data_IF_106570396573
#
_entry.id   IF_106570396573
#
_cell.length_a   1.000
_cell.length_b   1.000
_cell.length_c   1.000
_cell.angle_alpha   90.00
_cell.angle_beta   90.00
_cell.angle_gamma   90.00
#
_symmetry.space_group_name_H-M   'P 1'
#
loop_
_entity.id
_entity.type
_entity.pdbx_description
1 polymer ?
#
# COMPACT_ATOMS: atom_id res chain seq x y z
N UNK A 1 61.60 24.58 23.46
CA UNK A 1 61.14 23.71 22.62
C UNK A 1 59.30 23.10 22.64
N UNK A 2 58.46 23.26 22.56
CA UNK A 2 57.26 23.33 22.84
C UNK A 2 56.70 22.73 21.43
N UNK A 3 56.13 21.07 22.00
CA UNK A 3 55.83 20.00 21.45
C UNK A 3 54.13 20.44 21.02
N UNK A 4 54.15 21.19 19.99
CA UNK A 4 52.38 20.64 19.32
C UNK A 4 51.75 19.47 19.30
N UNK A 5 50.54 19.29 19.93
CA UNK A 5 49.89 18.11 19.90
C UNK A 5 48.99 18.81 18.85
N UNK A 6 48.87 17.66 17.76
CA UNK A 6 47.71 17.69 16.49
C UNK A 6 46.65 16.68 16.49
N UNK A 7 45.74 17.11 17.56
CA UNK A 7 44.42 16.13 17.81
C UNK A 7 43.81 15.90 16.31
N UNK A 8 44.08 14.73 15.94
CA UNK A 8 42.88 14.48 14.75
C UNK A 8 41.69 14.30 15.21
N UNK A 9 40.69 14.77 14.56
CA UNK A 9 39.73 14.43 15.01
C UNK A 9 38.69 13.75 13.74
N UNK A 10 38.45 12.64 13.88
CA UNK A 10 38.23 11.32 13.26
C UNK A 10 36.68 11.62 12.99
N UNK A 11 35.88 12.51 12.09
CA UNK A 11 34.47 12.77 12.10
C UNK A 11 34.02 11.30 11.41
N UNK A 12 33.62 10.33 12.24
CA UNK A 12 32.92 9.03 11.57
C UNK A 12 31.62 9.80 10.70
N UNK A 13 31.43 9.65 9.63
CA UNK A 13 30.25 9.76 8.78
C UNK A 13 29.62 8.40 8.92
N UNK A 14 28.35 8.94 9.70
CA UNK A 14 27.47 7.25 9.74
C UNK A 14 26.35 7.73 7.96
N UNK A 15 27.34 6.95 7.15
CA UNK A 15 26.57 6.26 6.28
C UNK A 15 24.85 6.10 6.66
N UNK A 16 23.71 6.46 6.57
CA UNK A 16 22.46 5.74 7.06
C UNK A 16 22.71 5.20 5.40
N UNK A 17 22.27 4.09 5.08
CA UNK A 17 22.26 3.07 4.21
C UNK A 17 20.24 3.35 4.11
N UNK A 18 20.20 4.38 3.49
CA UNK A 18 18.86 4.40 3.04
C UNK A 18 18.53 3.06 2.02
N UNK A 19 17.56 1.95 2.63
CA UNK A 19 17.21 1.19 2.23
C UNK A 19 16.33 1.43 1.00
N UNK A 20 16.93 0.73 -0.25
CA UNK A 20 15.77 1.60 -1.57
C UNK A 20 14.87 0.68 -1.05
N UNK A 21 13.44 0.75 -1.70
CA UNK A 21 12.43 -0.47 -1.83
C UNK A 21 13.25 -1.25 -3.06
N UNK A 22 12.65 -2.41 -2.88
CA UNK A 22 12.89 -3.54 -3.31
C UNK A 22 11.77 -3.25 -4.67
N UNK A 23 12.22 -3.96 -5.44
CA UNK A 23 10.48 -3.91 -6.77
C UNK A 23 10.19 -5.36 -6.25
N UNK A 24 8.67 -5.86 -6.21
CA UNK A 24 8.51 -6.68 -6.10
C UNK A 24 7.10 -7.12 -6.88
N UNK A 25 7.38 -7.96 -7.50
CA UNK A 25 6.68 -8.53 -8.58
C UNK A 25 4.63 -8.75 -8.07
N UNK A 26 5.08 -8.68 -7.08
CA UNK A 26 3.58 -9.50 -6.71
C UNK A 26 2.36 -8.46 -6.42
N UNK A 27 3.62 -6.91 -5.90
CA UNK A 27 2.96 -5.70 -6.11
C UNK A 27 2.65 -5.28 -6.84
N UNK A 28 3.63 -4.87 -7.84
CA UNK A 28 3.29 -4.53 -9.38
C UNK A 28 2.29 -4.96 -9.88
N UNK A 29 1.94 -6.77 -9.91
CA UNK A 29 0.17 -7.55 -10.21
C UNK A 29 -0.99 -6.89 -9.97
N UNK A 30 -0.60 -6.24 -8.91
CA UNK A 30 -1.87 -5.42 -7.82
C UNK A 30 -2.15 -3.99 -8.24
N UNK A 31 -1.12 -3.54 -8.19
CA UNK A 31 -1.05 -2.30 -8.87
C UNK A 31 -1.45 -1.73 -10.40
N UNK A 32 -1.25 -2.96 -10.73
CA UNK A 32 -1.71 -3.42 -12.46
C UNK A 32 -2.81 -3.91 -12.44
N UNK A 33 -3.87 -3.99 -11.54
CA UNK A 33 -4.89 -4.83 -11.19
C UNK A 33 -5.84 -3.62 -11.12
N UNK A 34 -5.57 -2.53 -10.53
CA UNK A 34 -5.84 -0.70 -10.45
C UNK A 34 -7.26 -0.75 -11.63
N UNK A 35 -8.39 -0.49 -11.78
CA UNK A 35 -9.24 -0.22 -12.25
C UNK A 35 -9.31 0.88 -13.26
N UNK A 36 -8.76 1.59 -14.09
CA UNK A 36 -9.35 2.62 -14.27
C UNK A 36 -10.76 2.97 -14.59
N UNK A 37 -11.48 2.52 -15.07
CA UNK A 37 -12.97 2.13 -14.84
C UNK A 37 -14.00 2.09 -13.49
N UNK A 38 -13.32 1.36 -12.86
CA UNK A 38 -13.77 1.57 -11.45
C UNK A 38 -13.92 2.94 -10.77
N UNK A 39 -12.53 3.63 -10.91
CA UNK A 39 -12.10 4.85 -10.41
C UNK A 39 -13.15 6.01 -11.27
N UNK A 40 -13.45 5.57 -12.60
CA UNK A 40 -14.04 6.89 -12.82
C UNK A 40 -15.29 6.34 -12.75
N UNK A 41 -15.98 5.30 -12.75
CA UNK A 41 -17.60 5.06 -12.32
C UNK A 41 -17.68 5.16 -10.78
N UNK A 42 -16.48 5.05 -10.02
CA UNK A 42 -16.68 5.70 -8.30
C UNK A 42 -17.20 7.10 -8.35
N UNK A 43 -15.93 7.97 -9.00
CA UNK A 43 -15.90 9.77 -9.15
C UNK A 43 -17.37 9.54 -9.40
N UNK A 44 -17.83 9.29 -10.97
CA UNK A 44 -19.36 9.72 -11.05
C UNK A 44 -20.41 9.51 -10.52
N UNK A 45 -20.52 8.54 -9.90
CA UNK A 45 -21.22 8.28 -9.08
C UNK A 45 -21.28 9.22 -7.16
N UNK A 46 -20.00 9.01 -7.10
CA UNK A 46 -20.07 10.12 -6.02
C UNK A 46 -20.45 11.69 -6.15
N UNK A 47 -19.99 11.88 -7.74
CA UNK A 47 -20.07 13.47 -8.03
C UNK A 47 -21.70 13.74 -7.33
N UNK A 48 -22.57 12.43 -8.61
CA UNK A 48 -24.03 12.27 -8.42
C UNK A 48 -24.64 12.44 -7.22
N UNK A 49 -23.86 12.84 -6.34
CA UNK A 49 -24.37 12.69 -4.44
C UNK A 49 -24.80 14.02 -4.59
N UNK A 50 -24.25 15.08 -5.42
CA UNK A 50 -24.29 16.48 -5.35
C UNK A 50 -22.89 17.25 -4.25
N UNK A 51 -23.57 18.19 -3.58
CA UNK A 51 -22.54 19.18 -2.66
C UNK A 51 -22.70 18.15 -1.26
N UNK A 52 -21.92 17.60 -0.78
CA UNK A 52 -21.44 16.64 0.45
C UNK A 52 -21.30 17.81 1.72
N UNK A 53 -21.51 19.01 1.56
CA UNK A 53 -21.64 19.58 3.09
C UNK A 53 -21.56 19.45 4.27
N UNK A 54 -20.76 18.98 5.39
CA UNK A 54 -20.79 18.17 6.26
C UNK A 54 -22.12 18.97 7.58
N UNK A 55 -22.93 18.02 7.61
CA UNK A 55 -24.39 17.88 8.68
C UNK A 55 -25.00 17.94 7.73
N UNK A 56 -25.09 17.98 6.39
CA UNK A 56 -26.35 17.57 5.63
C UNK A 56 -26.91 15.95 5.26
N UNK A 57 -27.95 15.74 4.75
CA UNK A 57 -28.38 15.16 4.12
C UNK A 57 -27.79 14.41 2.93
N UNK A 58 -26.75 15.01 1.82
CA UNK A 58 -26.38 14.61 0.68
C UNK A 58 -25.06 14.13 1.32
N UNK A 59 -24.35 15.07 3.25
CA UNK A 59 -22.99 14.21 3.05
C UNK A 59 -23.50 12.71 3.84
N UNK A 60 -24.22 12.85 4.42
CA UNK A 60 -24.74 11.30 5.06
C UNK A 60 -25.39 10.15 4.20
N UNK A 61 -25.77 10.76 2.86
CA UNK A 61 -25.86 9.75 2.02
C UNK A 61 -24.50 9.32 1.31
N UNK A 62 -23.73 9.89 0.86
CA UNK A 62 -22.09 10.08 0.93
C UNK A 62 -21.70 9.23 1.59
N UNK A 63 -21.63 9.49 3.17
CA UNK A 63 -21.08 8.20 3.74
C UNK A 63 -21.85 6.99 3.51
N UNK A 64 -23.22 6.53 3.38
CA UNK A 64 -23.76 5.62 3.19
C UNK A 64 -23.13 4.95 2.15
N UNK A 65 -22.90 5.69 0.81
CA UNK A 65 -22.73 5.37 -0.59
C UNK A 65 -21.47 4.58 -0.32
N UNK A 66 -20.21 5.08 0.83
CA UNK A 66 -18.69 4.62 0.80
C UNK A 66 -19.07 3.11 1.42
N UNK A 67 -19.63 3.38 2.32
CA UNK A 67 -20.10 2.41 3.25
C UNK A 67 -20.57 1.06 2.03
N UNK A 68 -21.34 1.06 1.41
CA UNK A 68 -22.26 -0.12 0.36
C UNK A 68 -21.01 -0.27 -0.46
N UNK A 69 -19.77 0.60 -1.01
CA UNK A 69 -18.98 -0.07 -1.78
C UNK A 69 -18.03 -0.84 -1.09
N UNK A 70 -17.56 -0.89 0.38
CA UNK A 70 -17.05 -0.88 1.06
C UNK A 70 -17.82 -2.76 1.34
N UNK A 71 -19.00 -2.74 1.68
CA UNK A 71 -19.58 -3.98 1.25
C UNK A 71 -19.99 -5.11 0.58
N UNK A 72 -19.80 -3.98 -0.42
CA UNK A 72 -19.69 -4.64 -2.18
C UNK A 72 -18.82 -5.21 -2.26
N UNK A 73 -17.34 -5.05 -1.92
CA UNK A 73 -15.99 -5.52 -2.21
C UNK A 73 -15.91 -6.54 -1.00
N UNK A 74 -16.87 -6.85 -0.06
CA UNK A 74 -16.88 -7.92 0.73
C UNK A 74 -16.37 -7.65 1.95
N UNK A 75 -15.70 -6.96 2.65
CA UNK A 75 -15.92 -6.21 4.07
C UNK A 75 -17.12 -6.39 4.86
N UNK A 76 -16.96 -7.01 6.05
CA UNK A 76 -17.64 -7.74 6.78
C UNK A 76 -18.68 -6.22 7.81
N UNK A 77 -19.68 -6.02 8.02
CA UNK A 77 -20.35 -5.30 8.95
C UNK A 77 -19.58 -4.83 9.96
N UNK A 78 -18.48 -6.08 10.91
CA UNK A 78 -17.41 -6.20 12.01
C UNK A 78 -16.43 -4.92 11.41
N UNK A 79 -15.90 -4.95 10.39
CA UNK A 79 -14.50 -4.34 9.66
C UNK A 79 -15.14 -2.64 9.69
N UNK A 80 -16.65 -2.30 9.78
CA UNK A 80 -17.02 -0.98 9.32
C UNK A 80 -17.20 -0.36 10.92
N UNK A 81 -16.76 1.00 11.61
CA UNK A 81 -16.86 1.91 11.87
C UNK A 81 -17.17 2.93 11.27
N UNK A 82 -18.34 4.18 12.26
CA UNK A 82 -18.51 5.40 12.03
C UNK A 82 -18.05 5.75 13.71
N UNK A 83 -17.17 6.96 13.28
CA UNK A 83 -16.85 7.69 14.49
C UNK A 83 -18.33 9.11 14.52
N UNK A 84 -19.00 9.37 15.26
CA UNK A 84 -19.72 10.54 15.41
C UNK A 84 -19.35 11.66 16.10
N UNK A 85 -18.94 12.52 15.74
CA UNK A 85 -18.58 13.92 16.32
C UNK A 85 -19.66 15.25 16.12
N UNK A 86 -20.05 16.15 16.81
CA UNK A 86 -20.90 17.29 16.73
C UNK A 86 -19.97 18.30 15.90
N UNK A 87 -20.86 18.85 14.93
CA UNK A 87 -21.13 19.57 14.36
C UNK A 87 -21.89 21.10 14.30
N UNK A 88 -21.95 21.59 15.03
CA UNK A 88 -23.05 22.95 15.52
C UNK A 88 -23.60 22.58 16.08
N UNK A 89 -25.04 22.20 15.44
CA UNK A 89 -26.07 21.90 16.30
C UNK A 89 -26.75 20.39 15.93
N UNK A 90 -26.03 19.87 14.91
CA UNK A 90 -26.34 18.46 14.31
C UNK A 90 -24.89 17.66 14.98
N UNK A 91 -24.40 17.03 14.22
CA UNK A 91 -23.79 15.28 14.01
C UNK A 91 -23.44 15.28 12.63
N UNK A 92 -21.91 15.22 12.71
CA UNK A 92 -21.57 14.77 11.41
C UNK A 92 -20.74 12.78 11.60
N UNK A 93 -20.17 12.51 10.73
CA UNK A 93 -19.23 10.97 10.90
C UNK A 93 -18.36 10.65 9.73
N UNK A 94 -17.32 10.25 10.52
CA UNK A 94 -16.11 9.75 9.38
C UNK A 94 -16.70 8.41 9.40
N UNK A 95 -15.94 7.56 8.80
CA UNK A 95 -16.56 6.13 8.27
C UNK A 95 -14.98 5.72 8.13
N UNK A 96 -14.82 4.41 9.33
CA UNK A 96 -13.27 3.76 9.30
C UNK A 96 -13.82 2.26 8.85
N UNK A 97 -12.92 2.00 7.89
CA UNK A 97 -12.78 0.47 7.70
C UNK A 97 -11.52 -0.02 7.88
N UNK A 98 -11.21 -1.43 9.02
CA UNK A 98 -10.57 -2.05 9.68
C UNK A 98 -9.93 -3.22 8.73
N UNK A 99 -9.07 -3.40 7.86
CA UNK A 99 -8.30 -4.83 7.69
C UNK A 99 -7.27 -5.09 8.65
N UNK A 100 -7.55 -6.38 9.25
CA UNK A 100 -6.49 -6.75 10.65
C UNK A 100 -5.59 -7.63 9.98
N UNK A 101 -4.37 -7.04 10.14
CA UNK A 101 -3.12 -7.49 9.77
C UNK A 101 -2.40 -8.80 10.98
N UNK A 102 -2.07 -9.72 10.15
CA UNK A 102 -1.89 -11.01 10.44
C UNK A 102 -0.29 -11.68 11.49
N UNK A 103 0.34 -10.35 11.85
CA UNK A 103 1.63 -10.62 12.33
C UNK A 103 1.51 -8.80 13.49
N UNK A 104 0.88 -7.76 13.27
CA UNK A 104 0.35 -6.63 14.31
C UNK A 104 -0.94 -6.23 14.23
N UNK A 105 -1.65 -7.59 14.04
CA UNK A 105 -2.92 -6.44 14.69
C UNK A 105 -3.39 -5.45 14.98
N UNK A 106 -2.50 -4.84 15.82
CA UNK A 106 -2.91 -3.90 16.71
C UNK A 106 -2.15 -2.63 16.30
N UNK A 107 -1.34 -2.61 15.29
CA UNK A 107 -0.62 -1.89 14.72
C UNK A 107 -0.79 -1.31 13.07
N UNK A 108 -1.48 -0.16 13.51
CA UNK A 108 -1.98 0.62 11.84
C UNK A 108 -1.30 1.30 11.01
N UNK A 109 -1.33 0.73 9.81
CA UNK A 109 -1.78 2.07 8.74
C UNK A 109 -2.12 2.78 8.18
N UNK A 110 -2.70 3.75 8.25
CA UNK A 110 -3.64 4.82 8.09
C UNK A 110 -3.35 4.98 6.85
N UNK A 111 -4.63 4.82 5.65
CA UNK A 111 -4.97 5.79 3.92
C UNK A 111 -5.85 6.56 4.89
N UNK A 112 -6.17 7.92 4.33
CA UNK A 112 -7.43 8.59 4.59
C UNK A 112 -7.42 9.70 3.39
N UNK A 113 -8.16 10.39 3.97
CA UNK A 113 -8.73 11.67 2.75
C UNK A 113 -10.23 12.02 3.50
N UNK A 114 -10.61 13.22 3.24
CA UNK A 114 -12.43 13.05 3.15
C UNK A 114 -13.18 13.05 2.33
N UNK A 115 -13.91 13.79 2.44
CA UNK A 115 -15.73 12.50 1.52
C UNK A 115 -16.47 14.19 1.69
N UNK A 116 -16.19 14.91 2.12
CA UNK A 116 -17.25 16.04 2.10
C UNK A 116 -16.50 17.15 1.12
N UNK A 117 -17.21 18.08 1.06
CA UNK A 117 -17.41 19.57 0.07
C UNK A 117 -17.83 20.34 0.63
N UNK A 118 -17.75 21.50 0.06
CA UNK A 118 -18.56 22.66 0.27
C UNK A 118 -19.29 23.75 -1.24
N UNK A 119 -18.90 23.97 -1.84
CA UNK A 119 -19.40 24.68 -2.92
C UNK A 119 -19.76 23.82 -4.40
N UNK A 120 -18.98 23.00 -4.48
CA UNK A 120 -19.17 22.46 -6.16
C UNK A 120 -19.50 20.74 -5.41
N UNK A 121 -19.32 19.34 -6.64
CA UNK A 121 -19.58 18.39 -6.88
C UNK A 121 -18.59 17.99 -5.75
N UNK A 122 -17.43 18.53 -5.52
CA UNK A 122 -16.05 17.85 -4.89
C UNK A 122 -15.68 16.88 -6.05
N UNK A 123 -15.42 17.28 -6.74
CA UNK A 123 -14.89 15.30 -7.77
C UNK A 123 -13.42 15.88 -7.60
N UNK A 124 -12.45 16.89 -7.61
CA UNK A 124 -10.89 16.80 -7.38
C UNK A 124 -11.00 16.75 -6.28
N UNK A 125 -11.81 17.87 -5.14
CA UNK A 125 -11.86 18.27 -3.62
C UNK A 125 -13.15 17.36 -2.98
N UNK A 126 -12.59 16.24 -2.27
CA UNK A 126 -11.84 14.90 -2.96
C UNK A 126 -12.30 13.70 -3.21
N UNK A 127 -13.33 13.56 -3.98
CA UNK A 127 -13.65 12.56 -4.33
C UNK A 127 -12.50 11.86 -5.10
N UNK A 128 -11.93 12.46 -5.62
CA UNK A 128 -9.97 11.75 -6.44
C UNK A 128 -9.57 10.56 -5.26
N UNK A 129 -9.09 11.61 -4.48
CA UNK A 129 -8.40 10.44 -2.91
C UNK A 129 -9.42 10.00 -2.55
N UNK A 130 -11.05 9.61 -1.90
CA UNK A 130 -11.83 9.09 -2.10
C UNK A 130 -12.16 7.83 -2.69
N UNK A 131 -11.96 8.10 -4.29
CA UNK A 131 -12.08 7.21 -5.33
C UNK A 131 -10.60 6.22 -5.44
N UNK A 132 -9.61 6.98 -4.96
CA UNK A 132 -8.34 5.71 -4.92
C UNK A 132 -8.03 4.97 -3.87
N UNK A 133 -9.08 5.51 -2.74
CA UNK A 133 -8.61 4.56 -1.10
C UNK A 133 -10.03 3.70 -1.28
N UNK A 134 -10.78 3.51 -2.30
CA UNK A 134 -12.07 2.78 -2.34
C UNK A 134 -11.06 2.02 -3.17
N UNK A 135 -10.55 2.33 -4.05
CA UNK A 135 -9.78 1.54 -4.99
C UNK A 135 -8.57 0.03 -4.44
N UNK A 136 -8.19 1.06 -3.90
CA UNK A 136 -6.94 0.64 -2.49
C UNK A 136 -7.51 -0.69 -1.93
N UNK A 137 -8.54 -0.42 -1.37
CA UNK A 137 -9.62 -1.10 -0.65
C UNK A 137 -10.18 -2.20 -1.32
N UNK A 138 -10.28 -2.38 -2.52
CA UNK A 138 -10.35 -3.28 -3.28
C UNK A 138 -9.65 -4.64 -3.88
N UNK A 139 -8.48 -3.52 -4.26
CA UNK A 139 -7.42 -4.39 -4.48
C UNK A 139 -7.15 -5.39 -3.42
N UNK A 140 -6.78 -5.07 -2.28
CA UNK A 140 -6.24 -5.22 -0.99
C UNK A 140 -7.03 -6.33 0.17
N UNK A 141 -8.39 -6.12 -0.38
CA UNK A 141 -9.13 -6.71 0.73
C UNK A 141 -8.71 -8.29 0.78
N UNK A 142 -8.29 -8.78 0.31
CA UNK A 142 -8.10 -10.68 -0.10
C UNK A 142 -6.84 -10.74 0.45
N UNK A 143 -6.13 -9.58 0.35
CA UNK A 143 -4.12 -9.93 0.29
C UNK A 143 -3.86 -9.68 1.81
N UNK A 144 -3.44 -11.06 2.30
CA UNK A 144 -2.77 -10.82 3.74
C UNK A 144 -1.48 -9.38 3.73
N UNK A 145 -1.73 -8.80 4.97
CA UNK A 145 -0.64 -7.72 5.45
C UNK A 145 -0.15 -8.05 6.59
N UNK A 146 1.01 -7.38 7.07
CA UNK A 146 1.30 -7.95 8.67
C UNK A 146 0.85 -6.81 9.77
N UNK A 147 0.78 -5.81 8.74
CA UNK A 147 0.28 -4.47 9.83
C UNK A 147 -1.16 -4.14 9.35
N UNK A 148 -2.08 -4.23 10.49
CA UNK A 148 -3.68 -3.52 9.86
C UNK A 148 -3.73 -2.57 8.90
N UNK A 149 -4.55 -2.12 8.13
CA UNK A 149 -5.23 -1.52 7.20
C UNK A 149 -6.01 -0.53 8.21
N UNK A 150 -6.30 0.53 8.12
CA UNK A 150 -6.97 1.20 8.42
C UNK A 150 -7.57 2.45 7.05
N UNK A 151 -8.63 1.80 6.57
CA UNK A 151 -9.28 3.21 5.52
C UNK A 151 -10.42 4.13 5.99
N UNK A 152 -9.89 5.45 6.37
CA UNK A 152 -10.77 6.52 6.80
C UNK A 152 -11.00 7.48 5.66
N UNK A 153 -12.39 7.42 5.55
CA UNK A 153 -13.12 8.97 5.20
C UNK A 153 -13.51 9.53 6.04
N UNK A 154 -12.74 11.06 5.90
CA UNK A 154 -13.17 11.82 7.07
C UNK A 154 -14.40 12.53 7.19
N UNK A 155 -15.19 13.83 7.55
CA UNK A 155 -15.95 14.37 7.31
C UNK A 155 -15.71 15.96 8.09
N UNK A 156 -16.08 16.55 7.56
CA UNK A 156 -16.03 17.78 8.10
C UNK A 156 -14.07 19.00 7.91
N UNK A 157 -13.59 18.23 7.14
CA UNK A 157 -12.42 18.90 6.61
C UNK A 157 -12.21 20.15 6.27
N UNK A 158 -13.14 20.57 5.19
CA UNK A 158 -13.80 21.59 4.41
C UNK A 158 -13.97 23.00 5.35
N UNK A 159 -14.81 22.26 6.40
CA UNK A 159 -15.03 23.41 8.04
C UNK A 159 -13.92 23.10 8.96
N UNK A 160 -12.67 22.95 8.57
CA UNK A 160 -11.36 22.99 9.59
C UNK A 160 -11.56 21.85 10.12
N UNK A 161 -10.67 20.61 9.19
CA UNK A 161 -10.36 19.27 9.66
C UNK A 161 -11.22 18.74 11.16
N UNK A 162 -12.84 19.05 11.79
CA UNK A 162 -13.59 18.64 12.65
C UNK A 162 -13.64 17.13 12.99
N UNK A 163 -13.45 16.22 11.82
CA UNK A 163 -13.54 15.02 11.60
C UNK A 163 -12.20 14.32 11.51
N UNK A 164 -11.23 14.86 11.28
CA UNK A 164 -10.13 14.18 11.57
C UNK A 164 -9.43 14.61 12.89
N UNK A 165 -9.61 16.26 13.68
CA UNK A 165 -9.32 16.13 14.56
C UNK A 165 -10.28 15.55 15.79
N UNK A 166 -11.54 15.18 15.24
CA UNK A 166 -12.52 14.52 16.75
C UNK A 166 -11.66 12.89 16.58
N UNK A 167 -11.11 12.49 15.45
CA UNK A 167 -10.34 11.08 15.39
C UNK A 167 -9.50 11.09 16.16
N UNK A 168 -8.76 11.78 16.07
CA UNK A 168 -7.47 12.16 16.72
C UNK A 168 -7.27 12.07 18.48
N UNK A 169 -8.42 13.07 18.83
CA UNK A 169 -8.53 13.45 19.91
C UNK A 169 -9.55 12.70 21.05
N UNK A 170 -10.16 11.89 20.12
CA UNK A 170 -11.00 10.82 21.01
C UNK A 170 -11.00 9.43 20.67
N UNK A 171 -10.00 9.23 19.35
CA UNK A 171 -9.84 7.40 19.29
C UNK A 171 -8.50 7.30 18.75
N UNK A 172 -7.66 7.81 18.53
CA UNK A 172 -6.08 7.77 18.64
C UNK A 172 -5.54 8.30 19.93
N UNK A 173 -5.85 9.32 20.66
CA UNK A 173 -5.66 9.66 21.65
C UNK A 173 -6.82 9.65 22.85
N UNK A 174 -6.90 9.66 24.16
CA UNK A 174 -7.68 9.37 25.26
C UNK A 174 -6.89 10.34 25.69
N UNK A 175 -7.55 11.88 25.88
CA UNK A 175 -6.57 12.96 26.54
C UNK A 175 -4.99 13.22 26.02
N UNK A 176 -3.73 13.00 26.57
CA UNK A 176 -2.41 12.65 26.05
C UNK A 176 -1.95 11.20 26.30
N UNK A 177 -2.73 10.41 26.40
CA UNK A 177 -2.43 9.08 26.34
C UNK A 177 -2.75 8.37 25.08
N UNK A 178 -1.81 8.59 24.16
CA UNK A 178 -1.82 7.21 23.14
C UNK A 178 -2.44 5.73 22.83
N UNK A 179 -3.85 5.70 22.73
CA UNK A 179 -4.47 4.37 22.81
C UNK A 179 -4.38 3.22 21.57
N UNK A 180 -4.33 4.25 20.23
CA UNK A 180 -3.92 3.21 18.86
C UNK A 180 -2.80 3.34 18.55
N UNK A 181 -1.59 2.61 17.94
CA UNK A 181 -0.48 2.17 17.59
C UNK A 181 -0.98 2.54 16.09
N UNK A 182 -0.20 3.83 15.70
CA UNK A 182 -0.06 3.95 14.84
C UNK A 182 1.33 3.97 14.13
N UNK A 183 1.50 3.40 12.48
CA UNK A 183 2.98 2.73 12.06
C UNK A 183 3.11 4.80 11.45
N UNK A 184 2.15 4.44 10.57
CA UNK A 184 2.16 6.32 9.56
C UNK A 184 0.58 6.28 9.10
N UNK A 185 0.56 7.73 9.06
CA UNK A 185 -0.69 8.22 8.16
C UNK A 185 -0.20 8.43 6.90
N UNK A 186 -1.11 7.88 5.60
CA UNK A 186 -0.73 8.61 4.21
C UNK A 186 -2.02 8.96 4.16
N UNK A 187 -2.12 10.49 3.91
CA UNK A 187 -3.02 11.25 3.27
C UNK A 187 -3.14 11.24 1.99
N UNK A 188 -4.64 11.07 1.03
CA UNK A 188 -4.81 11.46 -0.59
C UNK A 188 -5.73 12.78 -0.51
N UNK A 189 -5.05 13.51 -1.07
CA UNK A 189 -6.40 15.01 -1.13
C UNK A 189 -6.01 15.54 -2.12
N UNK A 190 -6.95 15.80 -3.06
CA UNK A 190 -6.73 16.66 -4.45
C UNK A 190 -5.80 15.94 -5.39
N UNK A 191 -6.32 14.93 -5.94
CA UNK A 191 -5.32 14.29 -6.96
C UNK A 191 -6.22 13.66 -7.95
N UNK A 192 -6.48 14.81 -8.24
CA UNK A 192 -7.58 14.76 -9.27
C UNK A 192 -6.74 14.95 -10.92
N UNK A 193 -5.87 15.94 -11.19
CA UNK A 193 -5.25 16.22 -12.06
C UNK A 193 -6.33 17.34 -12.59
N UNK A 194 -5.73 18.44 -13.60
CA UNK A 194 -6.19 19.42 -14.28
C UNK A 194 -6.39 18.86 -16.13
N UNK A 195 -7.76 18.37 -16.12
CA UNK A 195 -7.68 18.00 -17.67
C UNK A 195 -7.17 18.88 -18.69
N UNK A 196 -6.65 18.16 -19.71
CA UNK A 196 -5.79 18.58 -20.51
C UNK A 196 -4.43 19.38 -20.42
N UNK A 197 -4.14 19.28 -19.14
CA UNK A 197 -2.38 19.72 -18.36
C UNK A 197 -1.86 18.19 -18.85
N UNK A 198 -0.64 18.35 -18.35
CA UNK A 198 0.34 17.17 -18.41
C UNK A 198 0.81 17.35 -17.17
N UNK A 199 -0.30 15.96 -16.76
CA UNK A 199 -0.26 15.43 -15.23
C UNK A 199 0.64 14.24 -15.30
N UNK A 200 2.07 14.57 -15.00
CA UNK A 200 3.00 13.67 -14.97
C UNK A 200 3.79 13.32 -13.64
N UNK A 201 3.22 13.95 -13.11
CA UNK A 201 3.95 14.19 -11.66
C UNK A 201 3.31 14.49 -10.27
N UNK A 202 3.30 14.10 -9.22
CA UNK A 202 2.39 13.79 -8.20
C UNK A 202 3.42 14.87 -7.31
N UNK A 203 3.12 15.44 -5.77
CA UNK A 203 3.43 15.68 -4.59
C UNK A 203 3.86 15.18 -3.69
N UNK A 204 5.00 14.41 -3.39
CA UNK A 204 4.77 13.87 -1.79
C UNK A 204 4.53 14.38 -0.93
N UNK A 205 3.70 14.49 -0.08
CA UNK A 205 3.68 15.72 0.91
C UNK A 205 4.77 15.10 2.38
N UNK A 206 5.27 16.20 2.64
CA UNK A 206 6.65 16.18 3.56
C UNK A 206 6.16 16.83 5.05
N UNK A 207 6.62 15.92 6.09
CA UNK A 207 6.16 17.04 7.56
C UNK A 207 7.27 18.01 7.80
N UNK A 208 6.69 19.07 7.46
CA UNK A 208 7.68 20.17 7.89
C UNK A 208 7.03 20.94 9.04
N UNK A 209 6.17 21.25 9.89
CA UNK A 209 5.56 21.48 10.95
C UNK A 209 5.62 21.26 12.69
N UNK A 210 5.24 21.42 12.88
CA UNK A 210 4.43 20.95 14.42
C UNK A 210 5.76 20.57 15.35
N UNK A 211 5.51 19.18 15.72
CA UNK A 211 6.60 18.45 16.58
C UNK A 211 7.96 18.06 16.16
N UNK A 212 9.20 18.68 15.97
CA UNK A 212 10.24 18.36 15.52
C UNK A 212 10.58 16.95 15.52
N UNK A 213 10.19 16.25 16.66
CA UNK A 213 10.27 14.78 16.98
C UNK A 213 10.19 13.81 16.05
N UNK A 214 9.16 14.42 14.86
CA UNK A 214 9.03 12.95 14.04
C UNK A 214 8.93 13.04 12.75
N UNK A 215 9.57 14.75 12.16
CA UNK A 215 10.02 15.09 11.33
C UNK A 215 11.16 13.99 10.13
N UNK A 216 11.90 13.78 11.21
CA UNK A 216 13.02 12.75 10.57
C UNK A 216 12.55 11.69 9.87
N UNK A 217 11.54 10.91 10.87
CA UNK A 217 10.53 9.81 10.22
C UNK A 217 9.61 9.51 9.53
N UNK A 218 8.91 10.66 9.32
CA UNK A 218 7.78 11.17 8.31
C UNK A 218 8.70 11.84 6.61
N UNK A 219 9.96 12.10 6.95
CA UNK A 219 10.26 12.25 5.73
C UNK A 219 11.26 11.38 5.15
N UNK A 220 11.69 9.98 6.25
CA UNK A 220 12.00 8.28 5.42
C UNK A 220 10.86 8.09 5.17
N UNK A 221 9.42 8.47 5.54
CA UNK A 221 8.41 7.55 4.87
C UNK A 221 7.63 8.23 3.01
N UNK A 222 8.20 9.78 3.42
CA UNK A 222 8.04 10.41 2.48
C UNK A 222 8.61 9.84 1.10
N UNK A 223 9.87 9.44 1.17
CA UNK A 223 10.85 8.86 0.95
C UNK A 223 10.81 7.64 0.57
N UNK A 224 10.39 6.80 1.19
CA UNK A 224 9.74 5.27 0.69
C UNK A 224 8.52 5.64 -0.33
N UNK A 225 7.78 6.48 0.21
CA UNK A 225 6.01 6.39 -0.65
C UNK A 225 6.81 7.32 -2.12
N UNK A 226 8.18 8.09 -2.55
CA UNK A 226 8.59 7.61 -4.04
C UNK A 226 9.07 7.11 -4.26
N UNK A 227 9.81 6.22 -3.91
CA UNK A 227 10.37 5.32 -4.42
C UNK A 227 9.41 4.14 -4.79
N UNK A 228 8.40 3.58 -3.96
CA UNK A 228 7.38 3.03 -4.69
C UNK A 228 6.31 4.02 -5.64
N UNK A 229 6.29 4.96 -5.75
CA UNK A 229 5.57 5.52 -6.70
C UNK A 229 6.74 5.35 -8.29
N UNK A 230 7.87 5.64 -8.24
CA UNK A 230 8.68 5.31 -9.45
C UNK A 230 8.74 3.69 -9.66
N UNK A 231 8.58 2.74 -8.90
CA UNK A 231 8.54 1.14 -9.29
C UNK A 231 7.35 0.82 -9.35
N UNK A 232 6.19 1.46 -9.06
CA UNK A 232 4.67 0.87 -9.53
C UNK A 232 3.58 1.76 -10.30
N UNK A 233 4.32 2.98 -10.68
CA UNK A 233 3.26 4.00 -11.52
C UNK A 233 4.71 4.81 -12.01
N UNK A 234 3.90 5.37 -13.46
CA UNK A 234 4.64 6.10 -14.83
C UNK A 234 4.67 7.09 -14.13
N UNK A 235 4.39 7.82 -12.88
CA UNK A 235 4.30 8.96 -12.24
C UNK A 235 5.89 9.59 -11.79
N UNK A 236 6.26 10.60 -12.12
CA UNK A 236 7.04 11.33 -11.66
C UNK A 236 6.54 12.26 -9.88
N UNK A 237 8.36 12.50 -9.22
CA UNK A 237 7.70 12.76 -7.68
C UNK A 237 8.43 13.77 -7.68
N UNK A 238 7.68 15.08 -6.77
CA UNK A 238 8.23 16.14 -6.05
C UNK A 238 8.12 15.90 -4.54
N UNK A 239 8.90 16.86 -3.93
CA UNK A 239 8.20 16.68 -2.50
C UNK A 239 7.76 18.51 -2.42
N UNK A 240 6.99 18.52 -1.44
CA UNK A 240 6.23 19.60 -1.35
C UNK A 240 5.98 19.25 0.65
N UNK A 241 5.98 20.87 1.04
CA UNK A 241 5.45 20.77 2.56
C UNK A 241 4.15 20.07 2.77
N UNK A 242 3.78 19.37 3.51
CA UNK A 242 2.44 19.25 3.39
C UNK A 242 1.29 20.40 3.65
N UNK A 243 0.26 19.74 3.14
CA UNK A 243 -1.05 20.79 2.42
C UNK A 243 -2.18 20.70 4.08
N UNK A 244 -2.89 21.85 4.34
CA UNK A 244 -3.83 21.79 5.38
C UNK A 244 -4.93 21.04 5.28
N UNK A 245 -4.59 19.52 5.38
CA UNK A 245 -5.27 18.37 5.09
C UNK A 245 -5.49 17.65 6.66
N UNK A 246 -6.66 16.37 6.68
CA UNK A 246 -7.17 15.60 7.44
C UNK A 246 -5.62 14.93 8.22
N UNK A 247 -4.37 14.70 7.72
CA UNK A 247 -3.21 14.21 8.64
C UNK A 247 -2.36 15.03 9.28
N UNK A 248 -2.96 16.42 9.14
CA UNK A 248 -2.36 17.66 10.05
C UNK A 248 -2.80 17.50 11.58
N UNK A 249 -3.74 17.20 12.40
CA UNK A 249 -4.30 16.58 13.54
C UNK A 249 -3.26 15.41 14.20
N UNK A 250 -3.16 14.50 12.79
CA UNK A 250 -1.85 13.48 13.33
C UNK A 250 -0.53 13.87 13.53
N UNK A 251 0.10 14.99 12.50
CA UNK A 251 1.19 15.57 12.51
C UNK A 251 1.35 16.12 13.99
N UNK A 252 -0.19 17.07 14.53
CA UNK A 252 0.18 17.80 15.77
C UNK A 252 0.19 16.81 17.39
N UNK A 253 0.09 15.27 16.64
CA UNK A 253 0.17 14.67 18.04
C UNK A 253 1.82 14.14 18.02
N UNK A 254 2.71 14.35 16.59
CA UNK A 254 3.78 13.41 16.76
C UNK A 254 3.75 12.20 16.01
N UNK A 255 2.61 12.14 15.33
CA UNK A 255 2.68 10.59 14.28
C UNK A 255 3.31 11.12 13.01
N UNK A 256 3.67 10.11 12.55
CA UNK A 256 4.41 10.10 11.24
C UNK A 256 3.42 10.01 10.19
N UNK A 257 3.58 11.17 8.83
CA UNK A 257 2.71 11.43 8.00
C UNK A 257 3.53 11.58 6.90
N UNK A 258 2.69 11.21 5.58
CA UNK A 258 3.13 11.44 4.01
C UNK A 258 1.31 11.70 3.50
N UNK A 259 1.98 12.12 2.26
CA UNK A 259 0.69 12.05 1.33
C UNK A 259 1.11 12.46 0.03
N UNK A 260 -0.43 12.57 -0.64
CA UNK A 260 -0.09 12.68 -1.95
C UNK A 260 -1.12 14.44 -2.37
N UNK A 261 -0.64 14.54 -2.89
CA UNK A 261 -1.06 15.56 -3.55
C UNK A 261 -1.15 16.38 -5.40
N UNK A 262 -2.04 16.50 -5.94
CA UNK A 262 -1.63 17.14 -7.44
C UNK A 262 -0.80 18.31 -7.46
N UNK A 263 0.38 18.27 -8.47
CA UNK A 263 1.62 18.97 -8.69
C UNK A 263 1.19 20.36 -9.29
N UNK A 264 0.18 19.70 -10.54
CA UNK A 264 -0.33 20.79 -10.91
C UNK A 264 -2.02 21.42 -10.33
N UNK A 265 -1.59 22.71 -9.45
CA UNK A 265 -2.85 22.78 -8.96
C UNK A 265 -3.98 23.14 -9.51
N UNK A 266 -5.60 22.11 -9.56
CA UNK A 266 -6.53 22.55 -9.67
C UNK A 266 -7.19 24.06 -9.46
N UNK A 267 -7.68 25.09 -10.29
CA UNK A 267 -8.47 26.12 -9.45
C UNK A 267 -9.99 26.26 -9.61
N UNK A 268 -10.25 24.79 -9.35
CA UNK A 268 -11.54 24.49 -9.31
C UNK A 268 -11.87 24.03 -8.00
N UNK A 269 -10.94 23.26 -7.01
CA UNK A 269 -11.49 22.99 -5.79
C UNK A 269 -12.47 24.46 -5.12
N UNK A 270 -13.38 24.04 -4.39
CA UNK A 270 -14.47 25.19 -3.67
C UNK A 270 -15.36 25.60 -4.26
N UNK A 271 -15.34 25.43 -6.07
CA UNK A 271 -16.32 26.33 -6.88
C UNK A 271 -17.28 25.55 -7.77
N UNK A 272 -17.82 25.50 -8.57
CA UNK A 272 -19.21 24.83 -9.18
C UNK A 272 -18.54 24.54 -10.05
N UNK A 273 -17.34 24.77 -10.30
CA UNK A 273 -16.56 23.76 -11.66
C UNK A 273 -15.74 22.86 -11.09
N UNK A 274 -15.49 22.22 -9.95
CA UNK A 274 -15.25 20.82 -9.66
C UNK A 274 -15.92 19.79 -9.38
N UNK A 275 -15.50 19.85 -11.24
CA UNK A 275 -16.68 18.90 -11.80
C UNK A 275 -15.93 17.51 -13.02
N UNK A 276 -16.58 16.76 -12.87
CA UNK A 276 -15.39 15.64 -13.51
C UNK A 276 -14.94 15.95 -15.00
N UNK A 277 -15.48 17.00 -15.83
CA UNK A 277 -15.10 17.19 -17.13
C UNK A 277 -13.67 18.58 -16.53
N UNK A 278 -13.62 18.82 -15.73
CA UNK A 278 -12.36 19.68 -15.45
C UNK A 278 -10.85 18.90 -14.38
N UNK A 279 -11.39 17.27 -13.97
CA UNK A 279 -10.38 16.68 -13.93
C UNK A 279 -9.81 15.52 -14.51
N UNK A 280 -8.62 14.99 -14.57
CA UNK A 280 -7.85 13.95 -15.00
C UNK A 280 -8.08 12.32 -14.99
N UNK A 281 -8.74 11.45 -15.24
CA UNK A 281 -9.17 10.31 -14.38
C UNK A 281 -8.01 9.46 -15.50
N UNK A 282 -6.89 9.83 -16.05
CA UNK A 282 -5.99 9.00 -16.29
C UNK A 282 -5.18 9.25 -15.29
N UNK A 283 -4.75 10.40 -14.72
CA UNK A 283 -4.12 10.92 -13.41
C UNK A 283 -4.27 10.44 -12.63
N UNK A 284 -5.99 10.38 -12.49
CA UNK A 284 -6.07 9.92 -10.92
C UNK A 284 -6.26 8.09 -11.13
N UNK A 285 -5.95 7.52 -12.05
CA UNK A 285 -5.38 6.04 -12.36
C UNK A 285 -4.12 6.11 -12.03
N UNK A 286 -2.97 6.79 -12.47
CA UNK A 286 -1.95 6.48 -12.16
C UNK A 286 -1.57 6.72 -10.62
N UNK A 287 -2.17 7.75 -9.83
CA UNK A 287 -2.22 7.92 -8.49
C UNK A 287 -2.72 6.29 -7.60
N UNK A 288 -4.04 5.87 -8.33
CA UNK A 288 -4.34 4.73 -7.61
C UNK A 288 -3.00 3.79 -7.84
N UNK A 289 -2.29 3.31 -9.11
CA UNK A 289 -1.65 2.84 -9.30
C UNK A 289 -0.34 2.74 -8.15
N UNK A 290 0.31 4.20 -8.43
CA UNK A 290 1.19 4.43 -7.11
C UNK A 290 0.55 4.30 -5.67
N UNK A 291 -0.59 4.27 -4.96
CA UNK A 291 -1.14 4.43 -4.23
C UNK A 291 -1.07 2.90 -3.43
N UNK A 292 -1.78 1.67 -4.33
CA UNK A 292 -1.74 0.51 -4.16
C UNK A 292 -0.58 0.26 -3.76
N UNK A 293 0.85 0.77 -4.88
CA UNK A 293 2.17 0.00 -4.78
C UNK A 293 2.96 0.04 -3.38
N UNK A 294 2.66 1.43 -2.91
CA UNK A 294 3.08 2.29 -1.60
C UNK A 294 2.39 1.75 -0.38
N UNK A 295 1.35 1.33 -0.48
CA UNK A 295 0.10 1.21 0.65
C UNK A 295 0.79 -0.80 0.52
N UNK A 296 0.95 -1.37 0.02
CA UNK A 296 1.73 -2.68 0.01
C UNK A 296 3.02 -2.71 0.58
N UNK A 297 4.09 -1.53 0.57
CA UNK A 297 5.09 -1.63 1.64
C UNK A 297 4.78 -1.00 2.69
N UNK A 298 4.21 -0.42 2.92
CA UNK A 298 4.05 0.21 4.15
C UNK A 298 2.86 -0.86 5.29
N UNK A 299 2.13 -1.72 4.55
CA UNK A 299 1.83 -2.26 5.27
C UNK A 299 2.31 -4.07 5.50
N UNK A 300 3.25 -3.89 4.54
CA UNK A 300 4.13 -5.24 4.40
C UNK A 300 3.11 -6.56 3.90
N UNK A 301 2.33 -6.45 2.64
CA UNK A 301 1.76 -7.27 1.98
C UNK A 301 2.50 -8.34 1.42
N UNK A 302 1.62 -9.55 1.80
CA UNK A 302 2.24 -10.74 0.94
C UNK A 302 2.85 -10.96 -0.31
N UNK A 303 3.70 -11.64 -0.72
CA UNK A 303 4.12 -11.68 -2.09
C UNK A 303 3.85 -12.80 -3.03
N UNK A 304 3.22 -13.32 -2.08
CA UNK A 304 2.23 -15.07 -2.23
C UNK A 304 1.01 -14.08 -2.81
N UNK A 305 0.61 -14.66 -4.18
CA UNK A 305 -1.03 -14.74 -4.56
C UNK A 305 -1.39 -15.57 -4.36
N UNK A 306 -2.05 -15.69 -3.16
CA UNK A 306 -3.66 -17.24 -2.31
C UNK A 306 -4.26 -17.39 -3.59
N UNK A 307 -3.38 -17.97 -4.68
CA UNK A 307 -4.55 -19.16 -5.53
C UNK A 307 -5.06 -19.85 -4.38
N UNK A 308 -6.65 -20.12 -4.88
CA UNK A 308 -7.71 -20.67 -3.96
C UNK A 308 -7.13 -21.56 -2.84
N UNK A 309 -7.56 -21.50 -1.36
CA UNK A 309 -7.29 -22.52 -0.67
C UNK A 309 -8.21 -23.38 -1.24
N UNK A 310 -7.21 -24.57 -1.28
CA UNK A 310 -7.65 -26.21 -0.35
C UNK A 310 -6.67 -25.91 0.09
N UNK A 311 -6.79 -26.53 1.65
CA UNK A 311 -6.37 -26.52 2.62
C UNK A 311 -5.28 -27.97 2.62
N UNK A 312 -4.21 -27.36 2.43
CA UNK A 312 -2.99 -28.66 2.46
C UNK A 312 -2.17 -28.36 3.34
N UNK A 313 -1.76 -28.93 4.24
CA UNK A 313 -1.09 -28.27 5.31
C UNK A 313 0.33 -27.92 4.90
N UNK A 314 0.65 -26.71 5.41
CA UNK A 314 2.06 -25.55 5.02
C UNK A 314 2.74 -26.18 5.45
N UNK A 315 3.37 -27.68 5.77
CA UNK A 315 4.48 -28.13 5.90
C UNK A 315 4.91 -29.14 5.22
N UNK A 316 4.53 -29.63 3.91
CA UNK A 316 5.02 -30.65 3.22
C UNK A 316 5.59 -30.58 2.39
N UNK A 317 5.48 -29.26 1.15
CA UNK A 317 6.57 -28.81 0.13
C UNK A 317 7.63 -27.82 0.64
N UNK A 318 7.36 -27.38 1.37
CA UNK A 318 8.49 -26.66 2.07
C UNK A 318 9.54 -27.59 2.98
N UNK A 319 9.64 -28.69 3.16
CA UNK A 319 10.27 -29.64 3.71
C UNK A 319 11.58 -30.56 2.66
N UNK A 320 10.58 -30.26 1.53
CA UNK A 320 11.27 -31.39 0.30
C UNK A 320 12.50 -31.14 0.17
N UNK A 321 13.48 -32.02 0.20
CA UNK A 321 15.28 -31.48 -0.22
C UNK A 321 15.73 -32.00 -1.46
N UNK A 322 16.69 -31.34 -1.64
CA UNK A 322 17.81 -31.80 -3.02
C UNK A 322 18.97 -32.44 -2.39
N UNK A 323 19.37 -32.80 -2.01
CA UNK A 323 20.74 -33.59 -1.92
C UNK A 323 21.42 -34.83 -2.73
N UNK A 324 22.66 -34.42 -2.93
CA UNK A 324 23.78 -33.48 -2.63
C UNK A 324 23.76 -32.26 -3.04
N UNK A 325 23.72 -31.11 -2.40
CA UNK A 325 24.13 -29.75 -3.00
C UNK A 325 24.74 -28.97 -2.61
N UNK A 326 26.07 -28.56 -3.17
CA UNK A 326 26.80 -29.23 -4.27
C UNK A 326 26.80 -30.55 -5.23
N UNK A 327 26.20 -31.14 -6.28
CA UNK A 327 26.33 -32.23 -6.27
C UNK A 327 27.49 -32.60 -7.87
N UNK A 328 27.76 -33.79 -7.77
CA UNK A 328 28.55 -34.05 -9.14
C UNK A 328 27.25 -34.96 -9.83
N UNK A 329 27.26 -36.41 -9.99
CA UNK A 329 26.33 -37.06 -10.91
C UNK A 329 25.20 -37.31 -10.98
N UNK A 330 24.89 -37.02 -9.72
CA UNK A 330 23.27 -37.43 -9.05
C UNK A 330 23.16 -36.28 -8.00
N UNK A 331 21.57 -36.10 -8.03
CA UNK A 331 21.06 -35.63 -7.08
C UNK A 331 19.63 -36.57 -6.52
N UNK A 332 19.23 -36.32 -5.84
CA UNK A 332 18.33 -37.23 -4.59
C UNK A 332 17.28 -35.83 -3.92
N UNK A 333 16.02 -36.48 -4.36
CA UNK A 333 15.01 -35.44 -3.80
C UNK A 333 14.00 -36.67 -2.58
N UNK A 334 14.19 -35.69 -1.45
CA UNK A 334 13.39 -36.11 0.03
C UNK A 334 12.41 -35.66 -0.08
N UNK A 335 11.50 -36.69 0.03
CA UNK A 335 10.21 -35.92 0.52
C UNK A 335 9.98 -36.14 2.10
N UNK A 336 9.16 -35.27 3.14
CA UNK A 336 9.64 -35.54 4.12
C UNK A 336 8.20 -35.93 4.40
N UNK A 337 7.66 -36.31 3.54
CA UNK A 337 6.04 -36.80 3.93
C UNK A 337 6.37 -38.18 2.38
N UNK A 338 6.26 -39.24 3.10
CA UNK A 338 6.04 -40.68 2.42
C UNK A 338 4.47 -41.09 1.45
N UNK A 339 3.96 -39.83 1.59
CA UNK A 339 2.81 -40.41 0.85
C UNK A 339 2.84 -39.39 -0.67
N UNK A 340 3.44 -39.00 -1.03
CA UNK A 340 4.34 -38.24 -2.38
C UNK A 340 4.76 -39.11 -3.41
N UNK A 341 3.85 -39.65 -3.91
CA UNK A 341 4.41 -40.98 -4.76
C UNK A 341 4.35 -40.38 -6.72
N UNK A 342 3.69 -39.23 -6.78
CA UNK A 342 3.26 -38.76 -8.29
C UNK A 342 4.11 -37.27 -7.95
N UNK A 343 4.98 -37.18 -8.66
CA UNK A 343 5.50 -35.94 -8.91
C UNK A 343 6.41 -35.59 -10.31
N UNK A 344 6.69 -34.14 -10.79
CA UNK A 344 7.99 -34.08 -11.85
C UNK A 344 8.67 -33.70 -11.03
N UNK A 345 10.08 -33.82 -11.66
CA UNK A 345 11.47 -32.69 -11.53
C UNK A 345 11.90 -32.38 -12.75
N UNK A 346 12.05 -30.68 -13.03
CA UNK A 346 12.69 -30.29 -14.05
C UNK A 346 13.75 -29.12 -13.79
N UNK A 347 14.99 -29.42 -14.25
CA UNK A 347 16.14 -28.56 -14.22
C UNK A 347 16.05 -27.41 -15.62
N UNK A 348 15.77 -26.22 -15.24
CA UNK A 348 16.00 -25.54 -16.12
C UNK A 348 17.39 -24.35 -15.87
N UNK A 349 17.85 -23.46 -16.95
CA UNK A 349 18.78 -22.96 -16.57
C UNK A 349 18.37 -21.31 -16.12
N UNK A 350 18.55 -20.23 -15.83
CA UNK A 350 18.01 -19.00 -15.42
C UNK A 350 17.05 -18.35 -16.28
N UNK A 351 17.12 -18.85 -17.96
CA UNK A 351 16.44 -18.11 -18.96
C UNK A 351 15.20 -18.92 -18.91
N UNK A 352 15.07 -20.00 -18.52
CA UNK A 352 13.77 -20.82 -18.17
C UNK A 352 13.87 -22.18 -19.25
N UNK A 353 14.95 -22.45 -19.64
CA UNK A 353 15.01 -23.35 -20.90
C UNK A 353 14.91 -24.93 -20.14
N UNK A 354 13.97 -25.83 -20.58
CA UNK A 354 14.02 -27.27 -20.05
C UNK A 354 15.50 -28.06 -20.69
N UNK A 355 16.44 -28.23 -19.62
CA UNK A 355 17.36 -28.88 -19.97
C UNK A 355 17.03 -30.65 -18.87
N UNK A 356 16.59 -30.92 -18.05
CA UNK A 356 16.10 -32.04 -17.78
C UNK A 356 14.99 -32.10 -17.43
N UNK A 357 14.08 -33.30 -17.89
CA UNK A 357 12.87 -33.56 -17.07
C UNK A 357 12.51 -34.71 -16.36
N UNK A 358 12.21 -34.88 -15.44
CA UNK A 358 12.31 -36.74 -15.19
C UNK A 358 10.27 -36.59 -14.34
N UNK A 359 9.74 -37.61 -14.34
CA UNK A 359 8.55 -37.61 -13.68
C UNK A 359 8.59 -39.20 -12.35
N UNK A 360 8.40 -38.96 -11.27
CA UNK A 360 8.36 -40.50 -10.48
C UNK A 360 9.48 -40.86 -9.67
N UNK A 361 11.19 -40.33 -10.21
CA UNK A 361 12.17 -40.97 -10.12
C UNK A 361 12.76 -39.64 -9.14
N UNK A 362 13.40 -40.50 -7.70
CA UNK A 362 13.45 -39.77 -6.62
C UNK A 362 15.10 -39.93 -6.65
N UNK A 363 15.55 -40.27 -7.28
CA UNK A 363 17.44 -40.58 -7.94
C UNK A 363 17.60 -39.88 -9.23
N UNK A 364 18.22 -38.88 -9.64
CA UNK A 364 18.65 -38.16 -10.93
C UNK A 364 19.46 -38.17 -10.77
N UNK A 365 19.68 -38.79 -12.73
CA UNK A 365 21.08 -38.59 -13.49
C UNK A 365 21.26 -37.03 -13.48
N UNK A 366 22.32 -36.22 -13.36
CA UNK A 366 22.65 -35.28 -14.03
C UNK A 366 24.04 -35.11 -14.77
N UNK A 367 24.75 -36.19 -15.21
CA UNK A 367 25.86 -36.32 -15.37
C UNK A 367 25.84 -35.58 -16.94
N UNK A 368 24.93 -35.16 -17.43
CA UNK A 368 25.01 -34.77 -18.61
C UNK A 368 24.83 -33.32 -18.62
N UNK A 369 24.56 -32.33 -17.53
CA UNK A 369 24.73 -31.47 -17.33
C UNK A 369 26.01 -30.62 -16.59
N UNK A 370 26.43 -29.29 -17.28
CA UNK A 370 27.83 -28.35 -17.04
C UNK A 370 27.81 -28.28 -15.82
N UNK A 371 29.21 -28.14 -15.35
CA UNK A 371 28.95 -27.21 -13.75
C UNK A 371 28.65 -25.70 -13.61
N UNK A 372 27.89 -25.73 -13.13
CA UNK A 372 26.95 -24.68 -12.84
C UNK A 372 25.60 -24.60 -11.83
N UNK A 373 25.23 -23.74 -11.42
CA UNK A 373 23.83 -23.22 -11.07
C UNK A 373 22.83 -22.83 -11.40
N UNK A 374 21.56 -23.82 -11.56
CA UNK A 374 20.76 -24.22 -11.96
C UNK A 374 19.21 -24.05 -10.97
N UNK A 375 18.22 -24.17 -11.59
CA UNK A 375 16.85 -24.16 -11.12
C UNK A 375 15.99 -25.23 -10.78
N UNK A 376 15.93 -26.07 -10.33
CA UNK A 376 15.24 -27.46 -9.83
C UNK A 376 13.73 -26.94 -9.69
N UNK A 377 13.13 -27.63 -10.35
CA UNK A 377 11.46 -27.33 -10.28
C UNK A 377 11.02 -28.65 -9.93
N UNK A 378 10.26 -28.61 -8.42
CA UNK A 378 9.32 -30.47 -8.41
C UNK A 378 8.25 -30.15 -8.22
N UNK A 379 6.89 -30.47 -8.97
CA UNK A 379 5.35 -30.74 -9.22
C UNK A 379 5.38 -31.74 -9.12
N UNK A 380 3.98 -31.57 -8.02
CA UNK A 380 3.16 -32.60 -7.46
C UNK A 380 1.05 -32.03 -7.55
N UNK A 381 0.91 -32.77 -8.10
CA UNK A 381 -0.47 -32.31 -8.60
C UNK A 381 -0.35 -30.73 -9.16
N UNK A 382 -1.33 -29.74 -8.09
CA UNK A 382 -1.04 -28.19 -9.27
C UNK A 382 -0.19 -27.35 -8.11
N UNK A 383 0.46 -28.25 -7.47
CA UNK A 383 1.36 -27.44 -6.77
C UNK A 383 3.04 -27.55 -6.88
N UNK A 384 3.88 -26.60 -6.97
CA UNK A 384 5.41 -26.84 -7.13
C UNK A 384 6.16 -26.13 -6.27
N UNK A 385 7.15 -26.09 -6.09
CA UNK A 385 8.46 -25.78 -5.65
C UNK A 385 9.85 -25.90 -6.12
N UNK A 386 10.35 -24.65 -6.06
CA UNK A 386 11.28 -24.16 -6.48
C UNK A 386 12.49 -24.73 -5.78
N UNK A 387 13.79 -24.63 -6.01
CA UNK A 387 15.64 -24.71 -5.27
C UNK A 387 16.36 -24.55 -6.11
N UNK A 388 17.24 -24.49 -5.86
CA UNK A 388 18.32 -23.98 -6.42
C UNK A 388 19.59 -25.26 -6.56
N UNK A 389 20.21 -25.87 -7.06
CA UNK A 389 20.88 -26.72 -7.69
C UNK A 389 22.01 -26.26 -8.29
N UNK A 390 22.79 -26.72 -7.49
CA UNK A 390 24.72 -26.44 -8.04
C UNK A 390 25.09 -27.82 -8.15
N UNK A 391 25.80 -27.44 -9.53
CA UNK A 391 26.37 -28.81 -9.70
C UNK A 391 28.04 -28.36 -9.73
N UNK A 392 28.63 -29.53 -9.19
CA UNK A 392 30.20 -29.22 -8.94
C UNK A 392 31.02 -30.64 -9.28
N UNK A 393 31.76 -30.55 -10.17
CA UNK A 393 32.68 -31.70 -10.24
C UNK A 393 33.95 -31.69 -10.29
#
# INVERSE_FOLDING_TARGET
>A
MMKKNLSLLLVAMASSAISAQNFIQAYQNRADAVSQTDIITNLQAFAGLGVKKTGTQANADALNWIKSKYLSYGYSASQISEDTFPYGTTTSKNLIITKTGTVYPNKYVIICGHFDSITGLGVNDNGSGTSVILEAARILRTVPTEYSIKFIHFSGEEQGLFGSYHYVDNVVYQGNNRVLDIKLVFNLDQVGGVMGNNNNTVYCDADMGGIPGNNAASATITQELRNCTALYSPLQTEVDPAEASDYIPFEERGEIITGFFERIRSTYPHTVNDTFANTDPEYIYKIGKAAVGALQHFAVAATQTLGTQESVSKNTLESIKIYPNPAKDFISIDFADSKIKNFSFEITDFEGHSLLKRINEDKINISSLENGAYVGIIKTGDQSVVRKVIIAR
#
